data_IF_838370367353
#
_entry.id   IF_838370367353
#
_cell.length_a   1.000
_cell.length_b   1.000
_cell.length_c   1.000
_cell.angle_alpha   90.00
_cell.angle_beta   90.00
_cell.angle_gamma   90.00
#
_symmetry.space_group_name_H-M   'P 1'
#
loop_
_entity.id
_entity.type
_entity.pdbx_description
1 polymer ?
#
# COMPACT_ATOMS: atom_id res chain seq x y z
N UNK A 1 -10.57 8.76 14.95
CA UNK A 1 -9.88 7.76 15.98
C UNK A 1 -10.40 6.14 15.89
N UNK A 2 -11.38 5.98 14.74
CA UNK A 2 -12.52 5.08 14.89
C UNK A 2 -11.95 3.94 13.97
N UNK A 3 -10.90 4.23 13.02
CA UNK A 3 -9.83 2.80 12.83
C UNK A 3 -9.07 2.02 13.30
N UNK A 4 -9.92 0.28 13.55
CA UNK A 4 -9.36 -0.64 14.19
C UNK A 4 -7.93 -0.73 13.92
N UNK A 5 -7.42 -0.44 12.87
CA UNK A 5 -5.88 -1.00 12.42
C UNK A 5 -4.74 0.05 12.63
N UNK A 6 -5.53 1.21 13.16
CA UNK A 6 -4.60 2.25 13.55
C UNK A 6 -3.98 3.16 12.44
N UNK A 7 -4.24 2.69 11.04
CA UNK A 7 -3.35 3.15 9.86
C UNK A 7 -3.55 4.60 9.32
N UNK A 8 -4.46 5.08 10.19
CA UNK A 8 -4.91 6.63 9.10
C UNK A 8 -3.89 7.83 10.04
N UNK A 9 -3.06 8.00 9.35
CA UNK A 9 -2.26 9.28 10.19
C UNK A 9 -2.70 10.80 10.62
N UNK A 10 -2.21 11.50 11.21
CA UNK A 10 -2.83 12.61 11.24
C UNK A 10 -1.54 13.35 11.50
N UNK A 11 -1.29 14.43 10.29
CA UNK A 11 0.37 15.42 10.37
C UNK A 11 -0.84 16.52 11.53
N UNK A 12 0.09 16.53 13.04
CA UNK A 12 -0.35 17.28 13.93
C UNK A 12 0.81 18.52 14.38
N UNK A 13 1.66 18.70 13.17
CA UNK A 13 2.49 19.70 13.19
C UNK A 13 2.93 20.08 11.72
N UNK A 14 2.96 21.61 11.43
CA UNK A 14 3.45 22.14 10.21
C UNK A 14 4.95 21.91 10.09
N UNK A 15 5.24 20.68 9.23
CA UNK A 15 6.71 20.46 9.58
C UNK A 15 7.62 21.31 9.09
N UNK A 16 7.39 21.90 7.80
CA UNK A 16 8.11 22.81 6.95
C UNK A 16 8.16 24.05 7.44
N UNK A 17 7.41 24.53 8.58
CA UNK A 17 7.25 25.82 9.33
C UNK A 17 7.40 25.51 9.97
N UNK A 18 8.15 25.56 11.32
CA UNK A 18 8.10 25.21 12.86
C UNK A 18 9.28 25.48 13.10
N UNK A 19 8.78 26.76 14.39
CA UNK A 19 10.42 27.00 14.70
C UNK A 19 10.81 25.66 16.08
N UNK A 20 10.64 24.69 16.50
CA UNK A 20 11.40 23.76 16.51
C UNK A 20 12.11 22.48 16.42
N UNK A 21 11.80 23.08 14.75
CA UNK A 21 12.84 22.11 13.55
C UNK A 21 14.07 23.45 12.90
N UNK A 22 14.09 24.40 13.66
CA UNK A 22 14.61 25.62 13.27
C UNK A 22 16.17 25.02 12.98
N UNK A 23 16.66 23.97 13.95
CA UNK A 23 18.14 23.15 13.98
C UNK A 23 18.56 22.77 12.37
N UNK A 24 17.23 22.33 11.95
CA UNK A 24 17.48 22.72 10.47
C UNK A 24 17.87 23.15 9.51
N UNK A 25 17.93 24.31 10.11
CA UNK A 25 18.20 25.56 9.39
C UNK A 25 18.87 25.91 8.12
N UNK A 26 19.58 24.55 7.39
CA UNK A 26 19.88 23.93 6.29
C UNK A 26 19.16 23.50 4.97
N UNK A 27 17.69 22.71 5.64
CA UNK A 27 16.87 22.32 4.82
C UNK A 27 15.81 23.59 4.73
N UNK A 28 15.43 24.54 5.55
CA UNK A 28 14.32 25.48 5.60
C UNK A 28 14.49 26.98 4.95
N UNK A 29 15.36 27.05 5.11
CA UNK A 29 15.99 28.00 3.62
C UNK A 29 15.66 27.80 2.03
N UNK A 30 15.17 28.93 1.25
CA UNK A 30 14.82 28.74 -0.07
C UNK A 30 16.04 27.91 -0.78
N UNK A 31 17.33 27.53 -0.62
CA UNK A 31 18.33 27.15 -1.15
C UNK A 31 18.08 25.79 -0.97
N UNK A 32 18.10 25.75 0.62
CA UNK A 32 17.47 24.09 0.82
C UNK A 32 16.49 23.12 0.65
N UNK A 33 15.54 23.93 0.23
CA UNK A 33 14.32 23.74 -0.33
C UNK A 33 14.27 23.30 -2.20
N UNK A 34 15.56 23.91 -2.55
CA UNK A 34 15.61 23.82 -4.64
C UNK A 34 16.40 22.13 -4.32
N UNK A 35 16.65 21.17 -3.17
CA UNK A 35 17.56 20.07 -3.59
C UNK A 35 15.88 19.53 -3.26
N UNK A 36 15.12 19.52 -2.40
CA UNK A 36 13.94 18.81 -2.60
C UNK A 36 13.23 18.62 -3.74
N UNK A 37 12.61 16.66 -3.56
CA UNK A 37 11.62 16.79 -4.94
C UNK A 37 10.44 17.62 -4.85
N UNK A 38 10.36 18.41 -5.94
CA UNK A 38 9.00 18.89 -6.06
C UNK A 38 7.66 18.33 -5.96
N UNK A 39 7.79 17.06 -6.71
CA UNK A 39 6.57 16.82 -6.99
C UNK A 39 6.04 15.83 -5.14
N UNK A 40 7.08 15.98 -4.53
CA UNK A 40 6.65 15.60 -2.79
C UNK A 40 6.00 17.21 -1.90
N UNK A 41 4.91 16.79 -1.84
CA UNK A 41 3.92 18.34 -1.26
C UNK A 41 3.89 17.68 0.60
N UNK A 42 4.63 18.61 0.95
CA UNK A 42 4.43 18.79 2.63
C UNK A 42 2.87 19.12 2.76
N UNK A 43 2.40 18.14 3.52
CA UNK A 43 0.46 18.03 4.14
C UNK A 43 0.50 19.14 4.95
N UNK A 44 -0.15 19.65 5.53
CA UNK A 44 -0.30 20.86 6.18
C UNK A 44 -1.09 19.99 7.36
N UNK A 45 -1.19 21.04 8.34
CA UNK A 45 -1.27 20.85 10.12
C UNK A 45 -3.17 20.43 9.77
N UNK A 46 -3.34 18.56 10.16
CA UNK A 46 -4.73 18.49 10.42
C UNK A 46 -5.40 17.37 9.21
N UNK A 47 -4.25 17.47 8.03
CA UNK A 47 -4.25 16.26 7.20
C UNK A 47 -4.34 14.95 7.69
N UNK A 48 -5.25 14.18 7.12
CA UNK A 48 -5.03 12.78 7.38
C UNK A 48 -4.37 11.99 6.62
N UNK A 49 -3.66 10.98 6.60
CA UNK A 49 -2.99 9.86 5.50
C UNK A 49 -3.22 8.88 5.88
N UNK A 50 -2.77 8.19 4.62
CA UNK A 50 -3.17 6.69 4.72
C UNK A 50 -2.36 5.78 3.21
N UNK A 51 -2.21 4.23 3.73
CA UNK A 51 -2.10 4.22 2.27
C UNK A 51 -3.22 3.82 1.21
N UNK A 52 -3.15 4.16 -0.13
CA UNK A 52 -4.00 4.46 -0.76
C UNK A 52 -3.52 3.68 -2.14
N UNK A 53 -2.67 2.24 -1.68
CA UNK A 53 -1.94 1.55 -3.07
C UNK A 53 -1.47 2.14 -4.33
N UNK A 54 -1.07 3.29 -3.72
CA UNK A 54 -0.32 4.11 -4.73
C UNK A 54 -1.02 4.48 -6.26
N UNK A 55 -2.34 4.97 -5.36
CA UNK A 55 -3.69 5.33 -6.51
C UNK A 55 -2.75 6.16 -7.90
N UNK A 56 -1.89 6.95 -8.16
CA UNK A 56 -1.27 7.41 -9.07
C UNK A 56 -1.02 6.89 -10.48
N UNK A 57 -0.05 5.66 -9.54
CA UNK A 57 0.31 4.75 -10.00
C UNK A 57 -1.07 3.28 -11.01
N UNK A 58 -1.86 3.21 -10.43
CA UNK A 58 -2.83 2.53 -10.85
C UNK A 58 -3.35 3.55 -12.15
N UNK A 59 -3.75 4.79 -11.66
CA UNK A 59 -4.70 5.84 -12.70
C UNK A 59 -3.62 5.90 -14.02
N UNK A 60 -1.90 5.88 -13.91
CA UNK A 60 -1.56 5.62 -14.55
C UNK A 60 -1.19 4.48 -15.65
N UNK A 61 -1.52 3.28 -15.16
CA UNK A 61 -1.48 2.28 -15.62
C UNK A 61 -3.36 1.95 -16.26
N UNK A 62 -3.96 2.41 -15.77
CA UNK A 62 -5.15 2.42 -16.75
C UNK A 62 -5.19 3.45 -17.95
N UNK A 63 -4.18 4.38 -17.58
CA UNK A 63 -4.42 5.28 -18.51
C UNK A 63 -3.32 4.95 -20.04
N UNK A 64 -2.56 4.03 -19.90
CA UNK A 64 -1.29 3.78 -20.54
C UNK A 64 -2.21 2.54 -21.09
N UNK A 65 -3.32 1.37 -20.58
CA UNK A 65 -3.90 0.57 -21.29
C UNK A 65 -5.08 1.05 -22.01
N UNK A 66 -5.77 2.01 -21.44
CA UNK A 66 -6.68 2.70 -22.55
C UNK A 66 -6.23 3.54 -23.88
N UNK A 67 -4.90 4.11 -23.30
CA UNK A 67 -4.49 4.65 -25.01
C UNK A 67 -4.17 3.66 -26.08
N UNK A 68 -3.82 2.09 -25.20
CA UNK A 68 -3.30 0.81 -26.13
C UNK A 68 -4.48 0.51 -26.55
N UNK A 69 -5.60 1.00 -26.45
CA UNK A 69 -7.23 0.42 -26.36
C UNK A 69 -7.59 -1.69 -26.14
N UNK A 70 -6.49 -1.66 -24.73
CA UNK A 70 -6.38 -2.86 -24.12
C UNK A 70 -7.11 -2.76 -22.82
N UNK A 71 -7.11 -4.53 -22.18
CA UNK A 71 -7.35 -4.28 -20.72
C UNK A 71 -6.45 -4.04 -19.47
N UNK A 72 -6.59 -3.75 -18.94
CA UNK A 72 -5.43 -3.76 -17.80
C UNK A 72 -5.03 -5.10 -17.18
N UNK A 73 -3.95 -5.47 -17.36
CA UNK A 73 -3.35 -6.32 -17.17
C UNK A 73 -2.65 -6.71 -15.70
N UNK A 74 -2.23 -8.31 -15.16
CA UNK A 74 -1.20 -7.82 -13.96
C UNK A 74 -0.16 -7.56 -14.28
N UNK A 75 0.77 -6.75 -13.18
CA UNK A 75 1.98 -6.38 -13.32
C UNK A 75 1.75 -5.14 -14.59
N UNK A 76 0.84 -4.80 -15.03
CA UNK A 76 0.53 -3.40 -15.28
C UNK A 76 0.83 -1.87 -14.01
N UNK A 77 0.53 -2.60 -13.27
CA UNK A 77 0.85 -1.61 -12.07
C UNK A 77 1.76 -2.43 -10.90
N UNK A 78 2.53 -1.81 -10.11
CA UNK A 78 3.36 -1.67 -9.52
C UNK A 78 3.17 -0.72 -8.20
N UNK A 79 2.59 -1.37 -6.99
CA UNK A 79 3.34 -0.10 -5.95
C UNK A 79 4.64 0.02 -5.31
N UNK A 80 4.41 1.41 -4.91
CA UNK A 80 6.13 1.69 -4.87
C UNK A 80 6.97 0.95 -3.54
N UNK A 81 6.36 0.17 -2.71
CA UNK A 81 6.56 -0.72 -1.63
C UNK A 81 6.79 -2.15 -2.64
N UNK A 82 5.54 -2.87 -3.16
CA UNK A 82 6.55 -4.05 -4.06
C UNK A 82 7.66 -4.11 -5.23
N UNK A 83 8.10 -2.67 -5.76
CA UNK A 83 8.86 -2.47 -6.45
C UNK A 83 10.12 -2.20 -5.69
N UNK A 84 10.10 -1.58 -4.40
CA UNK A 84 11.12 -1.30 -3.27
C UNK A 84 11.69 -2.63 -3.06
N UNK A 85 11.06 -3.85 -2.68
CA UNK A 85 11.12 -4.86 -1.98
C UNK A 85 12.16 -5.64 -2.37
N UNK A 86 13.50 -5.64 -2.44
CA UNK A 86 14.39 -6.85 -2.79
C UNK A 86 14.13 -8.30 -3.04
N UNK A 87 13.40 -8.72 -2.02
CA UNK A 87 12.70 -10.48 -2.02
C UNK A 87 11.60 -10.59 -2.41
N UNK A 88 11.36 -9.54 -3.32
CA UNK A 88 9.67 -9.83 -3.82
C UNK A 88 8.43 -10.39 -2.97
N UNK A 89 8.71 -10.15 -1.48
CA UNK A 89 7.79 -10.53 -0.55
C UNK A 89 6.26 -9.65 -1.06
N UNK A 90 6.10 -8.78 -1.48
CA UNK A 90 5.08 -7.75 -1.86
C UNK A 90 4.40 -8.07 -3.18
N UNK A 91 3.41 -9.09 -2.91
CA UNK A 91 2.59 -9.22 -4.54
C UNK A 91 1.53 -8.10 -4.26
N UNK A 92 1.35 -7.27 -5.57
CA UNK A 92 -0.09 -6.34 -5.54
C UNK A 92 -0.43 -6.95 -6.87
N UNK A 93 -1.67 -7.39 -7.14
CA UNK A 93 -2.84 -7.37 -8.22
C UNK A 93 -3.92 -7.51 -8.14
N UNK A 94 -5.10 -7.43 -9.11
CA UNK A 94 -6.29 -7.89 -8.86
C UNK A 94 -6.62 -8.96 -8.81
N UNK A 95 -7.31 -8.92 -7.69
CA UNK A 95 -7.95 -10.19 -6.86
C UNK A 95 -9.08 -10.81 -7.58
N UNK A 96 -9.64 -9.95 -8.68
CA UNK A 96 -11.07 -10.38 -9.45
C UNK A 96 -10.30 -10.84 -10.88
N UNK A 97 -8.90 -10.48 -11.08
CA UNK A 97 -9.04 -10.97 -12.23
C UNK A 97 -8.18 -12.48 -11.99
N UNK A 98 -8.38 -13.34 -12.96
CA UNK A 98 -8.45 -14.71 -12.53
C UNK A 98 -7.05 -15.69 -13.17
N UNK A 99 -5.85 -14.45 -13.74
CA UNK A 99 -4.93 -14.47 -14.24
C UNK A 99 -4.08 -14.02 -13.01
N UNK A 100 -4.19 -13.26 -12.32
CA UNK A 100 -3.53 -12.53 -11.65
C UNK A 100 -2.55 -13.51 -10.41
N UNK A 101 -1.24 -12.52 -10.19
CA UNK A 101 -0.32 -13.28 -9.18
C UNK A 101 -0.72 -13.38 -8.04
N UNK A 102 -1.43 -12.14 -7.30
CA UNK A 102 -2.25 -12.31 -5.99
C UNK A 102 -2.96 -13.17 -6.00
N UNK A 103 -4.26 -13.26 -7.06
CA UNK A 103 -5.15 -14.41 -6.76
C UNK A 103 -4.51 -16.28 -6.77
N UNK A 104 -3.77 -16.72 -7.49
CA UNK A 104 -2.64 -17.55 -7.67
C UNK A 104 -2.52 -17.83 -6.33
N UNK A 105 -1.63 -17.25 -5.70
CA UNK A 105 -1.11 -17.24 -4.84
C UNK A 105 -1.73 -17.30 -2.72
N UNK A 106 -2.82 -16.56 -3.30
CA UNK A 106 -3.97 -16.33 -2.13
C UNK A 106 -5.01 -18.11 -2.43
N UNK A 107 -4.53 -18.57 -3.85
CA UNK A 107 -5.62 -19.86 -3.72
C UNK A 107 -7.07 -19.33 -3.86
N UNK A 108 -7.79 -18.31 -4.34
CA UNK A 108 -9.42 -17.74 -4.09
C UNK A 108 -10.20 -18.83 -4.93
N UNK A 109 -10.80 -19.30 -4.08
CA UNK A 109 -11.66 -20.34 -4.57
C UNK A 109 -13.18 -19.48 -4.82
N UNK A 110 -13.81 -18.33 -4.09
CA UNK A 110 -15.10 -18.13 -4.51
C UNK A 110 -14.90 -16.42 -3.89
N UNK A 111 -15.13 -15.49 -5.08
CA UNK A 111 -15.67 -13.70 -4.40
C UNK A 111 -17.13 -14.13 -3.83
N UNK A 112 -17.37 -13.83 -3.09
CA UNK A 112 -18.76 -13.18 -2.58
C UNK A 112 -18.61 -11.73 -2.52
N UNK A 113 -19.81 -11.23 -2.58
CA UNK A 113 -19.80 -9.96 -2.01
C UNK A 113 -19.23 -9.25 -0.76
N UNK A 114 -18.57 -9.63 0.41
CA UNK A 114 -18.59 -9.54 1.42
C UNK A 114 -17.26 -10.41 1.84
N UNK A 115 -17.18 -11.48 1.43
CA UNK A 115 -16.14 -12.41 1.65
C UNK A 115 -15.50 -13.26 0.69
N UNK A 116 -13.56 -13.20 1.05
CA UNK A 116 -12.79 -14.08 -0.10
C UNK A 116 -12.75 -15.17 0.79
N UNK A 117 -13.01 -16.36 -0.15
CA UNK A 117 -12.88 -17.45 0.42
C UNK A 117 -11.49 -18.04 0.00
N UNK A 118 -10.41 -18.02 0.76
CA UNK A 118 -9.09 -18.72 0.93
C UNK A 118 -8.86 -19.74 0.80
N UNK A 119 -8.15 -20.45 -0.31
CA UNK A 119 -7.52 -22.20 0.41
C UNK A 119 -6.36 -21.75 0.52
N UNK A 120 -5.82 -21.06 0.68
CA UNK A 120 -4.12 -20.76 1.13
C UNK A 120 -4.00 -20.85 2.94
N UNK A 121 -4.19 -22.00 3.48
CA UNK A 121 -3.85 -22.13 4.85
C UNK A 121 -2.58 -21.29 5.62
N UNK A 122 -1.98 -21.09 5.04
CA UNK A 122 -0.91 -19.48 5.36
C UNK A 122 -1.31 -17.75 5.40
N UNK A 123 -2.13 -18.31 4.18
CA UNK A 123 -2.91 -16.56 4.11
C UNK A 123 -3.96 -16.17 5.46
N UNK A 124 -3.75 -14.87 6.34
CA UNK A 124 -4.67 -14.27 7.07
C UNK A 124 -4.46 -12.93 7.09
N UNK A 125 -6.26 -12.59 7.60
CA UNK A 125 -6.34 -11.11 7.32
C UNK A 125 -6.01 -10.34 9.00
N UNK A 126 -5.35 -9.30 9.24
CA UNK A 126 -5.61 -8.76 10.62
C UNK A 126 -6.68 -8.13 10.92
N UNK A 127 -7.50 -8.77 12.53
CA UNK A 127 -8.18 -8.31 13.09
C UNK A 127 -9.88 -9.05 12.25
N UNK A 128 -9.88 -10.33 11.68
CA UNK A 128 -10.27 -11.30 11.19
C UNK A 128 -11.36 -11.06 11.42
N UNK A 129 -11.71 -11.20 12.94
CA UNK A 129 -13.24 -11.59 14.07
C UNK A 129 -13.96 -10.10 14.03
N UNK A 130 -13.55 -8.78 13.46
CA UNK A 130 -14.32 -7.67 13.49
C UNK A 130 -14.83 -7.62 12.43
N UNK A 131 -14.58 -8.29 11.23
CA UNK A 131 -15.36 -9.09 9.60
C UNK A 131 -15.31 -7.48 8.82
N UNK A 132 -14.10 -6.49 9.07
CA UNK A 132 -14.04 -5.20 8.06
C UNK A 132 -13.58 -5.93 7.02
N UNK A 133 -13.21 -7.22 6.96
CA UNK A 133 -12.09 -7.43 5.50
C UNK A 133 -11.19 -6.65 4.81
N UNK A 134 -10.25 -6.56 5.03
CA UNK A 134 -8.90 -5.76 5.01
C UNK A 134 -9.17 -5.91 3.52
N UNK A 135 -8.20 -5.34 2.25
CA UNK A 135 -7.41 -5.62 1.04
C UNK A 135 -6.32 -5.97 1.08
N UNK A 136 -5.25 -6.31 2.42
CA UNK A 136 -4.48 -6.77 2.73
C UNK A 136 -4.28 -8.05 3.82
N UNK A 137 -3.37 -8.75 2.78
CA UNK A 137 -3.35 -10.28 3.36
C UNK A 137 -1.83 -10.76 3.93
N UNK A 138 -1.90 -11.52 4.65
CA UNK A 138 0.18 -11.92 4.86
C UNK A 138 -0.27 -13.32 4.85
N UNK A 139 0.65 -13.96 5.07
CA UNK A 139 1.25 -15.08 4.31
C UNK A 139 2.25 -15.36 5.96
N UNK A 140 1.79 -16.66 6.86
CA UNK A 140 2.54 -16.71 7.96
C UNK A 140 3.82 -17.47 7.62
N UNK A 141 4.80 -17.13 8.69
CA UNK A 141 6.11 -17.70 7.98
C UNK A 141 6.45 -18.86 8.78
N UNK A 142 7.02 -20.01 7.14
CA UNK A 142 7.08 -20.87 7.95
C UNK A 142 8.48 -21.03 8.60
N UNK A 143 8.66 -21.81 9.31
CA UNK A 143 9.84 -22.24 10.34
C UNK A 143 10.39 -23.64 10.44
N UNK A 144 11.23 -24.51 9.91
CA UNK A 144 11.48 -25.60 10.32
C UNK A 144 12.04 -25.85 12.05
N UNK A 145 11.14 -25.50 12.90
CA UNK A 145 11.44 -25.98 14.06
C UNK A 145 10.93 -27.29 14.43
N UNK A 146 11.81 -28.44 14.56
CA UNK A 146 11.27 -29.93 15.37
C UNK A 146 10.15 -29.58 16.44
N UNK A 147 8.41 -29.84 16.35
CA UNK A 147 8.03 -29.61 17.91
C UNK A 147 8.56 -30.67 18.30
N UNK A 148 9.37 -30.27 19.71
CA UNK A 148 9.82 -30.77 20.85
C UNK A 148 8.70 -31.02 21.86
#
# INVERSE_FOLDING_TARGET
NNCPYRVRRCNWFKYHDNAQFDKNISMNNDLGKMVLNPDVTVRSRGVMEKCSFCVQKIQQGKLVARSEKRELKDGDVSTACSTACPTGAITFGDVNDKNSDIRNLLKVEKIDKSTLKLKEERAYAVLDEIRVSPNVWYLRKVRNKKNS
#
